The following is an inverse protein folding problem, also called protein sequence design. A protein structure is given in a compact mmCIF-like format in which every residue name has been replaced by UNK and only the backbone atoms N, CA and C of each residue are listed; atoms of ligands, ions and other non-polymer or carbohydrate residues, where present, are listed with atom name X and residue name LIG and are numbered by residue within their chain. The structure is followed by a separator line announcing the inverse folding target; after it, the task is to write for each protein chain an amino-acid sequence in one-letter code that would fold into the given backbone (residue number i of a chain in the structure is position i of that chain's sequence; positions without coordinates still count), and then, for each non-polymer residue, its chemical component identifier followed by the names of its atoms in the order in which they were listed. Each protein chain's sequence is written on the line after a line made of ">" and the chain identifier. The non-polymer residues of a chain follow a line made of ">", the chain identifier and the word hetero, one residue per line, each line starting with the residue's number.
data_IF_938204884379
#
_entry.id   IF_938204884379
#
_cell.length_a   1.000
_cell.length_b   1.000
_cell.length_c   1.000
_cell.angle_alpha   90.00
_cell.angle_beta   90.00
_cell.angle_gamma   90.00
#
_symmetry.space_group_name_H-M   'P 1'
#
loop_
_entity.id
_entity.type
_entity.pdbx_description
1 polymer ?
#
# COMPACT_ATOMS: atom_id res chain seq x y z
N UNK A 1 15.07 -1.19 -22.08
CA UNK A 1 13.27 -1.35 -21.89
C UNK A 1 12.61 -1.42 -22.66
N UNK A 2 11.07 -1.64 -22.66
CA UNK A 2 9.75 -1.21 -23.33
C UNK A 2 10.12 -1.06 -24.73
N UNK A 3 10.75 -2.51 -25.33
CA UNK A 3 10.63 -2.70 -26.32
C UNK A 3 9.83 -2.32 -28.01
N UNK A 4 8.15 -2.78 -26.69
CA UNK A 4 7.48 -2.08 -27.89
C UNK A 4 7.07 -0.73 -28.18
N UNK A 5 7.66 0.29 -27.55
CA UNK A 5 7.24 1.34 -27.65
C UNK A 5 8.34 2.06 -29.51
N UNK A 6 9.63 1.09 -29.36
CA UNK A 6 10.22 1.06 -30.55
C UNK A 6 9.78 0.18 -31.52
N UNK A 7 8.97 -0.48 -31.38
CA UNK A 7 8.31 -1.14 -32.47
C UNK A 7 6.69 -0.88 -32.88
N UNK A 8 6.28 -0.53 -31.69
CA UNK A 8 4.91 0.03 -31.73
C UNK A 8 4.56 1.35 -32.17
N UNK A 9 5.82 2.11 -33.02
CA UNK A 9 5.70 3.39 -32.87
C UNK A 9 4.94 3.57 -33.89
N UNK A 10 5.30 2.71 -35.15
CA UNK A 10 4.58 2.83 -36.10
C UNK A 10 3.07 3.01 -36.41
N UNK A 11 2.31 2.41 -35.28
CA UNK A 11 0.55 2.32 -35.49
C UNK A 11 0.12 4.17 -35.23
N UNK A 12 0.91 5.09 -34.90
CA UNK A 12 0.41 6.61 -34.88
C UNK A 12 1.22 7.30 -36.32
N UNK A 13 0.40 7.75 -36.96
CA UNK A 13 0.87 8.87 -37.86
C UNK A 13 1.66 9.69 -37.58
N UNK A 14 2.94 9.68 -38.06
CA UNK A 14 4.29 10.60 -38.10
C UNK A 14 5.43 10.68 -37.07
N UNK A 15 5.49 9.19 -36.16
CA UNK A 15 6.58 8.61 -35.91
C UNK A 15 7.55 7.59 -36.83
N UNK A 16 8.98 8.10 -36.57
CA UNK A 16 9.66 6.89 -37.67
C UNK A 16 10.13 5.77 -36.80
N UNK A 17 9.53 4.93 -38.29
CA UNK A 17 9.23 3.35 -38.09
C UNK A 17 11.07 2.77 -37.74
N UNK A 18 11.42 2.91 -36.09
CA UNK A 18 12.45 2.55 -35.83
C UNK A 18 12.68 0.97 -36.24
N UNK A 19 11.40 0.16 -36.07
CA UNK A 19 11.12 -0.99 -36.15
C UNK A 19 11.72 -1.29 -37.79
N UNK A 20 11.64 -0.99 -38.59
CA UNK A 20 12.20 -1.61 -40.09
C UNK A 20 13.70 -1.15 -40.19
N UNK A 21 14.14 -0.55 -39.48
CA UNK A 21 15.40 0.09 -39.82
C UNK A 21 16.04 -0.40 -38.97
N UNK A 22 15.76 -1.34 -37.50
CA UNK A 22 16.14 -2.80 -36.76
C UNK A 22 16.42 -4.07 -37.49
N UNK A 23 15.45 -4.25 -38.02
CA UNK A 23 15.30 -5.42 -38.48
C UNK A 23 16.25 -6.30 -39.18
N UNK A 24 16.65 -5.59 -40.40
CA UNK A 24 18.29 -6.14 -40.92
C UNK A 24 19.48 -6.29 -39.87
N UNK A 25 19.90 -5.48 -39.26
CA UNK A 25 21.09 -5.30 -38.18
C UNK A 25 20.67 -6.75 -37.23
N UNK A 26 19.11 -6.78 -36.46
CA UNK A 26 18.74 -7.98 -36.09
C UNK A 26 18.77 -9.22 -36.72
N UNK A 27 18.60 -9.36 -38.13
CA UNK A 27 18.60 -10.04 -39.05
C UNK A 27 20.10 -11.12 -39.44
N UNK A 28 20.83 -9.93 -39.48
CA UNK A 28 22.21 -10.13 -40.11
C UNK A 28 23.00 -10.99 -38.34
N UNK A 29 22.55 -10.40 -37.42
CA UNK A 29 23.01 -10.93 -36.21
C UNK A 29 23.97 -9.78 -35.71
N UNK A 30 24.13 -8.88 -36.30
CA UNK A 30 25.00 -7.61 -36.34
C UNK A 30 24.56 -7.12 -35.00
N UNK A 31 23.57 -6.72 -34.26
CA UNK A 31 23.25 -6.64 -33.01
C UNK A 31 22.23 -7.36 -32.17
N UNK A 32 22.96 -8.05 -30.67
CA UNK A 32 22.53 -8.26 -29.74
C UNK A 32 21.97 -7.40 -28.83
N UNK A 33 20.45 -8.38 -28.25
CA UNK A 33 19.67 -7.03 -27.73
C UNK A 33 19.10 -8.13 -26.88
N UNK A 34 19.06 -7.35 -25.25
CA UNK A 34 17.86 -7.76 -24.72
C UNK A 34 16.56 -7.06 -24.58
N UNK A 35 15.32 -7.10 -24.69
CA UNK A 35 13.97 -6.68 -24.79
C UNK A 35 13.15 -6.63 -23.78
N UNK A 36 12.75 -5.70 -22.95
CA UNK A 36 12.14 -5.90 -21.82
C UNK A 36 10.74 -5.36 -22.29
N UNK A 37 9.63 -6.41 -22.07
CA UNK A 37 7.86 -5.64 -22.61
C UNK A 37 6.84 -6.94 -21.95
N UNK A 38 5.66 -6.12 -22.00
CA UNK A 38 4.56 -7.01 -21.35
C UNK A 38 4.03 -7.76 -22.14
N UNK A 39 3.71 -9.12 -21.56
CA UNK A 39 2.60 -10.06 -22.02
C UNK A 39 2.06 -9.53 -23.06
N UNK A 40 0.99 -8.73 -22.61
CA UNK A 40 0.00 -7.67 -23.80
C UNK A 40 0.85 -7.37 -24.69
N UNK A 41 2.16 -6.60 -24.90
CA UNK A 41 2.63 -5.79 -25.89
C UNK A 41 3.13 -6.82 -26.93
N UNK A 42 3.99 -7.87 -26.43
CA UNK A 42 4.67 -8.89 -26.80
C UNK A 42 3.68 -9.41 -27.80
N UNK A 43 2.30 -9.95 -27.07
CA UNK A 43 1.06 -9.87 -28.49
C UNK A 43 1.11 -9.37 -29.16
N UNK A 44 1.16 -8.21 -29.15
CA UNK A 44 0.31 -7.01 -29.84
C UNK A 44 1.55 -6.60 -31.04
N UNK A 45 2.63 -6.27 -30.75
CA UNK A 45 3.30 -5.84 -31.63
C UNK A 45 4.43 -6.69 -31.74
N UNK A 46 4.85 -8.13 -31.35
CA UNK A 46 6.21 -9.16 -31.54
C UNK A 46 5.54 -10.25 -32.72
N UNK A 47 4.47 -10.90 -32.05
CA UNK A 47 4.13 -11.83 -32.10
C UNK A 47 3.23 -12.06 -33.76
N UNK A 48 3.10 -10.80 -33.50
CA UNK A 48 2.05 -10.56 -35.19
C UNK A 48 3.33 -9.95 -36.19
N UNK A 49 4.22 -9.83 -35.86
CA UNK A 49 5.23 -9.56 -36.61
C UNK A 49 6.41 -10.47 -36.78
N UNK A 50 6.21 -11.46 -38.50
CA UNK A 50 6.96 -12.73 -38.36
C UNK A 50 8.30 -12.16 -38.55
N UNK A 51 9.30 -10.82 -39.01
CA UNK A 51 9.67 -11.13 -39.15
C UNK A 51 11.05 -10.88 -37.07
N UNK A 52 10.12 -10.57 -36.06
CA UNK A 52 10.77 -9.93 -35.19
C UNK A 52 10.17 -11.16 -34.22
N UNK A 53 9.33 -12.01 -34.05
CA UNK A 53 9.14 -13.21 -33.97
C UNK A 53 10.15 -14.31 -34.11
N UNK A 54 10.65 -14.62 -35.08
CA UNK A 54 11.82 -15.59 -35.88
C UNK A 54 13.21 -14.73 -34.91
N UNK A 55 12.98 -13.82 -34.14
CA UNK A 55 14.73 -13.43 -33.88
C UNK A 55 14.28 -12.90 -32.65
N UNK A 56 13.37 -13.29 -32.26
CA UNK A 56 13.50 -12.61 -30.10
C UNK A 56 12.62 -13.88 -29.64
N UNK A 57 13.77 -14.64 -28.90
CA UNK A 57 13.62 -16.03 -27.66
C UNK A 57 12.45 -15.28 -27.01
N UNK A 58 10.83 -15.31 -26.82
CA UNK A 58 10.44 -15.17 -25.46
C UNK A 58 11.13 -16.17 -24.20
N UNK A 59 11.53 -14.82 -22.88
CA UNK A 59 11.95 -15.53 -21.74
C UNK A 59 10.90 -15.09 -20.56
N UNK A 60 10.02 -16.05 -20.46
CA UNK A 60 8.90 -15.47 -19.68
C UNK A 60 9.42 -15.66 -18.13
N UNK A 61 9.23 -13.98 -18.01
CA UNK A 61 9.54 -13.59 -16.22
C UNK A 61 8.68 -13.19 -15.39
N UNK A 62 8.25 -14.36 -14.43
CA UNK A 62 7.39 -14.33 -13.66
C UNK A 62 7.61 -13.14 -12.51
N UNK A 63 6.40 -12.84 -11.73
CA UNK A 63 6.28 -12.42 -10.28
C UNK A 63 7.04 -13.27 -9.35
N UNK A 64 7.72 -12.43 -8.65
CA UNK A 64 8.77 -13.55 -8.01
C UNK A 64 7.53 -13.71 -6.52
N UNK A 65 7.90 -14.68 -5.90
CA UNK A 65 6.92 -15.25 -4.63
C UNK A 65 7.59 -14.40 -3.54
N UNK A 66 6.44 -14.43 -2.35
CA UNK A 66 6.45 -13.85 -1.63
C UNK A 66 7.92 -13.59 -0.54
N UNK A 67 8.42 -15.36 -0.02
CA UNK A 67 9.69 -15.46 0.21
C UNK A 67 10.63 -14.81 -0.94
N UNK A 68 10.49 -15.00 -1.82
CA UNK A 68 11.74 -14.67 -2.91
C UNK A 68 11.69 -12.74 -2.72
N UNK A 69 10.80 -12.25 -2.77
CA UNK A 69 10.54 -10.86 -2.55
C UNK A 69 11.36 -10.26 -1.22
N UNK A 70 11.55 -11.21 -0.29
CA UNK A 70 11.84 -10.92 1.30
C UNK A 70 13.31 -10.95 0.62
N UNK A 71 13.92 -11.72 0.16
CA UNK A 71 15.23 -12.40 -0.43
C UNK A 71 15.42 -10.83 -0.76
N UNK A 72 14.96 -10.21 -1.62
CA UNK A 72 15.51 -9.47 -2.88
C UNK A 72 15.32 -7.50 -2.22
N UNK A 73 14.32 -7.77 -1.39
CA UNK A 73 14.33 -6.82 -0.16
C UNK A 73 15.63 -6.54 1.00
N UNK A 74 16.14 -8.17 1.54
CA UNK A 74 17.20 -8.09 1.69
C UNK A 74 18.31 -7.56 1.23
N UNK A 75 18.63 -8.08 0.06
CA UNK A 75 19.95 -7.15 -0.48
C UNK A 75 19.26 -5.58 -1.20
N UNK A 76 18.61 -5.74 -0.95
CA UNK A 76 17.99 -4.11 -1.08
C UNK A 76 18.32 -3.35 0.08
N UNK A 77 18.61 -4.12 1.61
CA UNK A 77 18.21 -3.28 2.36
C UNK A 77 19.32 -1.77 2.91
N UNK A 78 20.67 -2.55 3.12
CA UNK A 78 22.06 -1.58 2.76
C UNK A 78 21.72 -0.49 2.16
N UNK A 79 21.34 -0.27 0.70
CA UNK A 79 21.16 0.89 -0.25
C UNK A 79 20.06 1.66 0.12
N UNK A 80 19.20 1.18 0.51
CA UNK A 80 17.55 1.84 1.35
C UNK A 80 18.23 2.29 2.73
N UNK A 81 18.85 2.07 3.42
CA UNK A 81 19.15 2.11 5.17
C UNK A 81 20.26 3.54 4.76
N UNK A 82 21.17 3.62 3.98
CA UNK A 82 21.86 4.29 3.45
C UNK A 82 22.01 5.53 2.94
N UNK A 83 20.59 5.59 2.09
CA UNK A 83 19.55 6.18 1.46
C UNK A 83 18.90 7.88 1.97
N UNK A 84 18.00 6.53 3.21
CA UNK A 84 17.27 7.39 4.09
C UNK A 84 17.74 7.52 5.47
N UNK A 85 19.41 6.94 5.66
CA UNK A 85 19.45 7.31 7.01
C UNK A 85 18.66 6.77 8.08
N UNK A 86 18.27 5.59 8.00
CA UNK A 86 17.32 4.82 9.10
C UNK A 86 17.90 3.36 8.82
N UNK A 87 17.23 2.73 10.36
CA UNK A 87 17.74 1.39 10.28
C UNK A 87 16.52 0.64 9.54
N UNK A 88 16.23 -0.31 8.74
CA UNK A 88 14.98 -1.70 8.63
C UNK A 88 15.57 -2.46 9.59
N UNK A 89 14.22 -2.75 10.47
CA UNK A 89 14.03 -4.27 10.90
C UNK A 89 13.99 -5.17 9.89
N UNK A 90 14.35 -6.57 10.40
CA UNK A 90 13.99 -7.40 9.32
C UNK A 90 12.56 -7.87 9.69
N UNK A 91 11.80 -7.64 10.03
CA UNK A 91 10.48 -7.88 10.68
C UNK A 91 9.41 -7.03 9.43
N UNK A 92 10.12 -5.49 9.27
CA UNK A 92 9.46 -4.74 8.54
C UNK A 92 9.46 -5.28 7.20
N UNK A 93 10.99 -5.63 7.08
CA UNK A 93 11.15 -6.63 5.20
C UNK A 93 10.27 -7.75 5.21
N UNK A 94 9.86 -8.55 6.02
CA UNK A 94 8.95 -9.43 5.72
C UNK A 94 7.23 -9.20 5.68
N UNK A 95 7.18 -8.08 6.66
CA UNK A 95 5.82 -6.80 6.42
C UNK A 95 5.31 -6.27 5.70
N UNK A 96 6.40 -6.05 4.68
CA UNK A 96 6.25 -5.26 3.54
C UNK A 96 6.29 -6.26 2.32
N UNK A 97 6.68 -7.42 2.34
CA UNK A 97 6.08 -8.54 1.67
C UNK A 97 5.18 -8.79 1.88
N UNK A 98 4.58 -9.34 2.49
CA UNK A 98 3.33 -10.34 2.69
C UNK A 98 2.22 -8.77 2.78
N UNK A 99 1.81 -7.77 3.55
CA UNK A 99 0.89 -6.59 3.58
C UNK A 99 0.79 -6.52 1.98
N UNK A 100 1.90 -6.32 1.10
CA UNK A 100 2.04 -5.72 -0.02
C UNK A 100 1.14 -6.74 -1.19
N UNK A 101 1.15 -7.82 -0.84
CA UNK A 101 1.04 -9.01 -1.79
C UNK A 101 -0.66 -9.39 -1.05
N UNK A 102 -0.83 -9.22 -0.03
CA UNK A 102 -2.06 -9.76 0.40
C UNK A 102 -3.28 -8.19 -0.11
N UNK A 103 -2.59 -7.04 0.17
CA UNK A 103 -3.76 -5.88 -0.26
C UNK A 103 -3.37 -5.07 -1.14
N UNK A 104 -2.17 -5.16 -1.47
CA UNK A 104 -1.99 -3.99 -2.54
C UNK A 104 -2.24 -5.32 -4.08
N UNK A 105 -3.49 -5.21 -4.91
CA UNK A 105 -3.56 -6.48 -5.77
C UNK A 105 -3.19 -5.93 -7.54
N UNK A 106 -3.46 -4.85 -7.70
CA UNK A 106 -3.53 -4.00 -8.73
C UNK A 106 -1.71 -3.52 -9.06
N UNK A 107 -0.51 -4.14 -8.33
CA UNK A 107 0.53 -4.01 -8.52
C UNK A 107 1.33 -4.97 -8.63
N UNK A 108 2.56 -5.56 -8.77
CA UNK A 108 3.05 -7.03 -9.00
C UNK A 108 4.02 -6.87 -8.24
N UNK A 109 4.73 -7.95 -7.30
CA UNK A 109 5.94 -8.05 -6.75
C UNK A 109 7.07 -8.24 -7.43
N UNK A 110 8.36 -7.58 -7.15
CA UNK A 110 8.84 -6.93 -6.19
C UNK A 110 8.78 -5.38 -5.66
N UNK A 111 8.37 -5.29 -7.15
CA UNK A 111 8.45 -3.55 -7.05
C UNK A 111 7.04 -2.65 -5.64
N UNK A 112 6.02 -3.33 -5.85
CA UNK A 112 5.13 -2.74 -4.71
C UNK A 112 5.25 -2.76 -3.21
N UNK A 113 6.38 -3.83 -2.78
CA UNK A 113 7.06 -4.51 -1.63
C UNK A 113 8.41 -3.25 -1.99
N UNK A 114 8.95 -2.73 -2.57
CA UNK A 114 10.25 -2.18 -2.38
C UNK A 114 9.77 -0.44 -2.15
N UNK A 115 8.33 -0.20 -2.92
CA UNK A 115 7.94 0.95 -2.24
C UNK A 115 7.64 1.29 -1.27
N UNK A 116 6.53 0.34 -0.40
CA UNK A 116 6.44 0.16 1.27
C UNK A 116 7.57 0.75 1.54
N UNK A 117 9.09 -0.26 1.33
CA UNK A 117 10.28 0.57 2.34
C UNK A 117 10.48 1.28 1.97
N UNK A 118 10.52 2.37 0.89
CA UNK A 118 11.35 3.06 0.19
C UNK A 118 10.24 4.50 1.12
N UNK A 119 8.79 4.39 1.44
CA UNK A 119 7.66 5.41 1.84
C UNK A 119 7.86 5.34 3.34
N UNK A 120 7.91 4.01 3.84
CA UNK A 120 8.20 4.45 5.33
C UNK A 120 9.80 4.70 5.63
N UNK A 121 10.71 4.30 5.40
CA UNK A 121 11.97 4.94 5.24
C UNK A 121 11.69 6.61 5.29
N UNK A 122 11.11 6.75 4.11
CA UNK A 122 11.16 8.58 4.20
C UNK A 122 10.41 9.23 5.67
N UNK A 123 9.22 8.44 5.38
CA UNK A 123 8.02 9.05 7.00
C UNK A 123 9.12 8.77 7.69
N UNK A 124 9.68 8.03 8.78
CA UNK A 124 10.06 7.56 9.78
C UNK A 124 11.46 8.40 9.75
N UNK A 125 12.08 8.62 8.74
CA UNK A 125 12.82 10.03 8.80
C UNK A 125 12.46 11.58 8.83
N UNK A 126 11.58 11.69 7.69
CA UNK A 126 11.03 12.54 8.20
C UNK A 126 10.40 13.11 9.29
N UNK A 127 9.69 12.09 10.33
CA UNK A 127 9.37 12.63 11.45
C UNK A 127 10.23 12.47 12.41
N UNK A 128 12.08 11.55 12.42
CA UNK A 128 12.67 11.80 13.01
C UNK A 128 12.91 13.21 12.98
N UNK A 129 13.10 14.18 11.77
CA UNK A 129 13.69 15.33 11.79
C UNK A 129 13.23 15.97 12.22
N UNK A 130 11.96 16.21 11.98
CA UNK A 130 10.76 17.54 12.30
C UNK A 130 10.41 17.35 13.44
N UNK A 131 10.15 18.84 14.02
CA UNK A 131 9.44 19.22 15.11
C UNK A 131 8.13 18.58 15.70
N UNK A 132 8.15 17.54 17.08
CA UNK A 132 7.20 17.50 17.31
C UNK A 132 5.66 17.93 17.17
N UNK A 133 4.74 17.98 17.15
CA UNK A 133 3.45 18.48 16.66
C UNK A 133 3.09 19.54 17.72
N UNK A 134 3.12 18.71 19.02
CA UNK A 134 2.90 19.15 20.48
C UNK A 134 3.50 20.89 20.47
N UNK A 135 4.90 20.43 20.15
CA UNK A 135 6.11 21.71 20.38
C UNK A 135 5.82 22.71 19.56
N UNK A 136 5.29 22.69 17.76
CA UNK A 136 5.21 23.39 16.84
C UNK A 136 3.93 24.41 17.18
N UNK A 137 2.98 23.31 18.08
CA UNK A 137 0.99 24.14 18.48
C UNK A 137 2.18 25.22 19.67
N UNK A 138 2.75 25.12 20.41
CA UNK A 138 3.23 25.58 21.33
C UNK A 138 3.80 26.44 21.07
N UNK A 139 5.00 26.37 20.30
CA UNK A 139 5.51 27.66 19.89
C UNK A 139 4.73 28.76 19.08
N UNK A 140 3.52 28.13 18.12
CA UNK A 140 2.48 28.67 17.50
C UNK A 140 1.95 29.61 18.50
N UNK A 141 1.47 29.35 19.28
CA UNK A 141 0.54 29.64 20.32
C UNK A 141 1.45 30.64 21.10
N UNK A 142 2.61 30.66 21.86
CA UNK A 142 3.59 31.10 22.22
C UNK A 142 3.75 32.80 21.17
N UNK A 143 4.20 32.67 20.21
CA UNK A 143 4.32 33.50 19.05
C UNK A 143 2.70 34.44 19.03
N UNK A 144 1.40 33.93 19.01
CA UNK A 144 0.44 34.68 19.10
C UNK A 144 0.11 35.41 20.31
N UNK A 145 0.70 34.77 21.34
CA UNK A 145 0.31 36.00 22.70
C UNK A 145 1.85 36.72 22.88
N UNK A 146 3.49 36.45 22.07
CA UNK A 146 3.72 37.67 21.77
C UNK A 146 3.39 39.06 21.14
N UNK A 147 2.57 38.52 20.13
CA UNK A 147 2.03 39.66 19.03
C UNK A 147 1.13 40.42 19.89
N UNK A 148 -0.06 39.29 20.66
CA UNK A 148 -0.96 39.92 21.51
C UNK A 148 -0.56 41.02 22.01
N UNK A 149 0.68 40.17 23.04
CA UNK A 149 1.46 41.21 24.19
C UNK A 149 1.96 42.71 24.09
N UNK A 150 2.64 42.47 22.67
CA UNK A 150 3.12 43.61 22.35
C UNK A 150 1.80 44.78 21.43
N UNK A 151 1.23 44.07 21.02
CA UNK A 151 -0.61 45.23 20.44
C UNK A 151 -0.59 45.69 21.60
N UNK A 152 -0.69 44.45 22.71
CA UNK A 152 -1.37 45.22 24.35
C UNK A 152 -0.10 46.67 24.92
N UNK A 153 0.94 46.36 24.91
CA UNK A 153 2.05 46.92 25.37
C UNK A 153 1.46 48.13 24.77
N UNK A 154 1.53 48.81 23.09
CA UNK A 154 1.99 49.64 22.27
C UNK A 154 0.55 50.92 22.93
N UNK A 155 -0.43 49.52 23.16
CA UNK A 155 -1.75 50.79 23.45
C UNK A 155 -1.76 50.84 24.77
N UNK A 156 -1.23 50.62 25.64
CA UNK A 156 -1.13 51.15 27.22
C UNK A 156 -1.71 50.36 28.00
N UNK A 157 -2.14 49.30 27.72
CA UNK A 157 -2.64 48.04 28.47
C UNK A 157 -1.37 47.41 29.36
N UNK A 158 -1.14 48.40 29.98
CA UNK A 158 0.23 47.31 30.89
C UNK A 158 -0.49 45.98 31.88
N UNK A 159 -1.49 47.02 32.00
CA UNK A 159 -1.90 44.79 33.09
C UNK A 159 -2.56 44.03 32.62
N UNK A 160 -2.86 44.20 31.34
CA UNK A 160 -3.33 42.87 30.51
C UNK A 160 -2.07 42.45 29.98
N UNK A 161 -0.76 42.85 29.49
CA UNK A 161 0.25 42.88 29.02
C UNK A 161 1.00 42.17 30.06
N UNK A 162 0.82 42.34 31.20
CA UNK A 162 1.79 41.50 32.03
C UNK A 162 0.73 40.30 32.68
N UNK A 163 -0.21 39.74 32.60
CA UNK A 163 -0.95 38.66 32.44
C UNK A 163 -0.76 37.66 31.04
N UNK A 164 -0.90 38.64 29.87
CA UNK A 164 -0.07 37.31 28.73
C UNK A 164 1.27 37.06 28.88
N UNK A 165 2.02 37.90 29.69
CA UNK A 165 3.02 37.47 30.28
C UNK A 165 3.60 36.33 30.59
N UNK A 166 2.72 36.41 31.80
CA UNK A 166 2.91 35.40 32.83
C UNK A 166 2.25 34.20 32.09
N UNK A 167 1.55 33.84 31.38
CA UNK A 167 1.15 32.91 30.58
C UNK A 167 2.39 32.24 29.37
N UNK A 168 2.67 33.27 28.74
CA UNK A 168 3.79 33.14 27.59
C UNK A 168 5.07 32.51 28.59
N UNK A 169 5.05 32.58 29.91
CA UNK A 169 6.13 32.02 30.45
C UNK A 169 5.82 30.91 30.93
N UNK A 170 4.54 30.50 31.25
CA UNK A 170 3.97 29.02 31.57
C UNK A 170 4.04 28.36 30.78
N UNK A 171 3.86 28.42 29.23
CA UNK A 171 3.75 27.74 28.33
C UNK A 171 5.03 27.58 27.87
N UNK A 172 6.25 28.40 28.11
CA UNK A 172 7.39 28.51 28.06
C UNK A 172 8.33 27.40 29.16
N UNK A 173 7.50 27.22 29.98
CA UNK A 173 8.08 26.44 31.21
C UNK A 173 7.57 24.70 30.96
N UNK A 174 6.40 24.67 29.81
CA UNK A 174 5.83 23.36 29.52
C UNK A 174 6.57 23.30 28.05
N UNK A 175 7.19 24.11 27.44
CA UNK A 175 7.32 23.80 26.38
C UNK A 175 9.09 23.11 26.62
N UNK A 176 9.67 23.98 27.59
CA UNK A 176 11.11 23.31 27.86
C UNK A 176 11.77 21.98 28.03
N UNK A 177 10.85 21.14 28.79
CA UNK A 177 11.15 20.17 29.01
C UNK A 177 10.72 19.02 27.66
N UNK A 178 9.84 19.32 26.71
CA UNK A 178 9.71 18.40 25.63
C UNK A 178 10.59 18.72 24.39
N UNK A 179 10.84 20.03 24.54
CA UNK A 179 11.95 20.32 23.24
C UNK A 179 13.28 19.72 23.87
N UNK A 180 13.78 20.02 25.01
CA UNK A 180 15.24 19.33 25.59
C UNK A 180 14.76 17.47 25.51
N UNK A 181 13.75 16.82 25.50
CA UNK A 181 13.76 15.32 25.56
C UNK A 181 13.57 15.47 23.69
N UNK A 182 13.44 16.07 23.02
CA UNK A 182 13.10 16.04 21.82
C UNK A 182 14.60 16.04 21.32
N UNK A 183 15.23 16.89 21.77
CA UNK A 183 16.82 17.18 21.15
C UNK A 183 17.76 16.38 21.53
N UNK A 184 17.47 15.71 22.88
CA UNK A 184 18.34 14.26 23.16
C UNK A 184 17.95 13.44 22.24
N UNK A 185 16.60 12.70 22.11
CA UNK A 185 16.18 11.70 20.99
C UNK A 185 16.49 12.26 19.43
N UNK A 186 16.69 13.72 19.23
CA UNK A 186 17.51 13.82 18.49
C UNK A 186 19.13 13.20 17.88
N UNK A 187 19.81 13.18 19.24
CA UNK A 187 21.57 13.00 19.01
C UNK A 187 21.75 11.67 19.25
N UNK A 188 20.47 10.54 19.41
CA UNK A 188 21.52 9.31 20.41
C UNK A 188 20.92 7.82 19.02
N UNK A 189 20.01 8.34 18.28
CA UNK A 189 19.50 7.19 17.52
C UNK A 189 19.28 7.12 16.39
N UNK A 190 20.17 6.13 15.49
CA UNK A 190 19.45 5.95 13.77
C UNK A 190 18.29 5.59 14.12
N UNK A 191 16.67 6.44 13.35
CA UNK A 191 15.38 6.03 13.38
C UNK A 191 15.60 5.08 12.69
N UNK A 192 14.31 4.17 13.15
CA UNK A 192 14.38 2.63 12.55
C UNK A 192 12.84 2.33 11.78
N UNK A 193 12.99 1.82 10.85
CA UNK A 193 11.65 1.40 10.31
C UNK A 193 11.27 0.16 10.68
N UNK A 194 10.21 0.17 11.34
CA UNK A 194 9.35 -1.00 11.97
C UNK A 194 8.13 -1.76 11.34
N UNK A 195 7.91 -3.04 11.53
CA UNK A 195 6.77 -3.04 11.01
C UNK A 195 5.48 -2.67 10.99
N UNK A 196 5.14 -1.77 11.89
CA UNK A 196 4.26 -1.12 12.32
C UNK A 196 4.26 0.39 11.67
N UNK A 197 5.70 0.75 11.00
CA UNK A 197 5.72 2.12 9.92
C UNK A 197 4.85 1.20 8.86
N UNK A 198 5.05 -0.01 8.54
CA UNK A 198 4.81 -0.55 7.00
C UNK A 198 3.65 -0.69 7.27
N UNK A 199 3.09 -1.11 7.94
CA UNK A 199 1.56 -1.48 8.13
C UNK A 199 0.45 -0.05 8.04
N UNK A 200 1.16 1.13 8.86
CA UNK A 200 0.66 2.39 8.69
C UNK A 200 0.63 2.75 6.93
N UNK A 201 1.31 3.10 6.25
CA UNK A 201 1.30 3.46 5.31
C UNK A 201 0.26 2.37 4.24
N UNK A 202 0.59 1.19 4.77
CA UNK A 202 -0.44 0.31 3.45
C UNK A 202 -1.43 0.45 4.02
N UNK A 203 -1.84 1.01 5.08
CA UNK A 203 -3.38 1.83 6.00
C UNK A 203 -3.54 2.52 4.96
N UNK A 204 -2.86 3.91 4.95
CA UNK A 204 -3.40 4.96 4.07
C UNK A 204 -3.55 4.76 2.75
N UNK A 205 -2.51 3.92 2.07
CA UNK A 205 -3.09 3.14 0.78
C UNK A 205 -3.97 2.63 0.40
N UNK A 206 -4.30 2.28 1.48
CA UNK A 206 -5.65 0.55 0.86
C UNK A 206 -6.61 1.32 1.82
N UNK A 207 -6.56 2.39 2.74
CA UNK A 207 -7.77 2.23 3.57
C UNK A 207 -7.98 1.60 4.70
N UNK A 208 -7.08 0.29 4.62
CA UNK A 208 -7.91 -0.74 5.42
C UNK A 208 -7.47 -0.08 6.58
N UNK A 209 -7.80 -0.48 8.36
CA UNK A 209 -7.96 -0.23 9.09
C UNK A 209 -6.16 -0.76 10.05
N UNK A 210 -5.42 0.04 10.72
CA UNK A 210 -4.28 -0.59 11.33
C UNK A 210 -4.67 -1.99 12.04
N UNK A 211 -5.38 -1.94 12.90
CA UNK A 211 -6.22 -2.86 13.49
C UNK A 211 -6.43 -3.97 12.71
N UNK A 212 -6.63 -3.70 11.68
CA UNK A 212 -7.43 -5.12 10.80
C UNK A 212 -5.87 -5.52 10.16
N UNK A 213 -5.08 -4.88 10.11
CA UNK A 213 -3.57 -4.96 9.23
C UNK A 213 -3.18 -6.61 10.09
N UNK A 214 -2.65 -5.85 11.65
CA UNK A 214 -2.03 -6.51 12.63
C UNK A 214 -2.76 -7.94 13.28
N UNK A 215 -4.33 -7.82 12.80
CA UNK A 215 -4.73 -8.96 13.53
C UNK A 215 -4.33 -10.30 12.69
N UNK A 216 -3.84 -11.09 13.21
CA UNK A 216 -3.27 -12.75 13.01
C UNK A 216 -4.57 -12.98 11.75
N UNK A 217 -4.79 -13.82 10.42
CA UNK A 217 -5.32 -14.13 9.76
C UNK A 217 -6.22 -15.00 10.64
N UNK A 218 -5.68 -16.09 11.58
CA UNK A 218 -6.29 -16.90 12.46
C UNK A 218 -7.28 -16.58 13.56
N UNK A 219 -7.05 -15.57 13.41
CA UNK A 219 -7.87 -14.69 14.57
C UNK A 219 -8.93 -13.91 14.12
N UNK A 220 -8.82 -13.74 13.00
CA UNK A 220 -9.80 -13.10 11.73
C UNK A 220 -10.89 -14.19 11.94
N UNK A 221 -10.98 -15.55 11.40
CA UNK A 221 -11.30 -16.55 10.66
C UNK A 221 -11.93 -17.33 11.85
N UNK A 222 -11.37 -16.89 13.41
CA UNK A 222 -12.16 -17.94 14.46
C UNK A 222 -13.46 -16.80 14.41
N UNK A 223 -13.53 -15.53 14.66
CA UNK A 223 -13.95 -14.38 15.02
C UNK A 223 -15.14 -14.07 13.49
N UNK A 224 -15.30 -14.39 12.67
CA UNK A 224 -16.02 -14.64 10.88
C UNK A 224 -17.33 -14.18 11.42
N UNK A 225 -17.64 -15.89 11.65
CA UNK A 225 -19.35 -15.94 12.16
C UNK A 225 -19.66 -14.84 12.98
N UNK A 226 -19.21 -14.40 14.31
CA UNK A 226 -19.12 -13.29 15.08
C UNK A 226 -19.40 -12.12 14.15
N UNK A 227 -18.10 -11.58 13.51
CA UNK A 227 -18.72 -10.16 12.78
C UNK A 227 -19.97 -10.27 12.04
N UNK A 228 -19.92 -11.27 11.08
CA UNK A 228 -21.40 -11.54 10.35
C UNK A 228 -22.34 -11.19 10.71
N UNK A 229 -22.60 -11.69 11.91
CA UNK A 229 -23.97 -11.95 13.25
C UNK A 229 -23.96 -10.06 13.16
N UNK A 230 -22.67 -9.17 14.03
CA UNK A 230 -22.97 -7.80 13.93
C UNK A 230 -24.05 -7.04 12.44
N UNK A 231 -23.79 -7.27 11.32
CA UNK A 231 -24.06 -6.59 10.84
C UNK A 231 -25.25 -7.49 9.69
N UNK A 232 -25.17 -8.71 10.17
CA UNK A 232 -26.25 -9.47 9.43
C UNK A 232 -27.46 -10.11 10.36
N UNK A 233 -28.68 -9.54 10.64
CA UNK A 233 -29.50 -9.63 11.23
C UNK A 233 -30.27 -11.33 11.05
N UNK A 234 -30.18 -12.35 12.04
CA UNK A 234 -31.20 -13.62 11.47
C UNK A 234 -29.86 -14.24 10.72
N UNK A 235 -30.87 -14.71 9.81
CA UNK A 235 -30.24 -15.99 8.75
C UNK A 235 -28.42 -16.91 9.24
N UNK A 236 -29.20 -17.18 10.27
CA UNK A 236 -28.34 -17.82 11.36
C UNK A 236 -27.26 -19.22 10.38
N UNK A 237 -28.76 -20.05 9.16
CA UNK A 237 -27.63 -21.19 8.32
C UNK A 237 -26.58 -20.98 7.48
N UNK A 238 -27.10 -19.72 7.19
CA UNK A 238 -26.30 -18.95 5.81
C UNK A 238 -25.15 -18.15 6.35
N UNK A 239 -24.96 -17.55 7.61
CA UNK A 239 -23.79 -16.91 8.53
C UNK A 239 -23.14 -18.18 8.72
N UNK A 240 -23.76 -19.16 9.47
CA UNK A 240 -22.58 -20.37 9.94
C UNK A 240 -21.99 -21.03 8.90
N UNK A 241 -22.41 -21.33 7.55
CA UNK A 241 -22.05 -22.04 6.31
C UNK A 241 -21.23 -21.17 5.95
N UNK A 242 -21.11 -20.26 5.73
CA UNK A 242 -20.35 -18.81 4.95
C UNK A 242 -19.10 -19.15 5.63
N UNK A 243 -19.14 -19.10 7.22
CA UNK A 243 -17.95 -19.18 8.19
C UNK A 243 -17.17 -20.10 7.69
N UNK A 244 -18.16 -21.58 8.14
CA UNK A 244 -17.44 -22.90 8.17
C UNK A 244 -16.45 -23.18 6.57
N UNK A 245 -17.41 -22.81 5.34
CA UNK A 245 -16.63 -22.90 4.36
C UNK A 245 -15.39 -22.13 3.71
N UNK A 246 -14.90 -20.62 5.04
CA UNK A 246 -14.46 -20.03 4.58
C UNK A 246 -13.15 -20.40 5.59
N UNK A 247 -13.48 -20.82 6.90
CA UNK A 247 -12.21 -21.19 7.63
C UNK A 247 -11.44 -22.29 7.22
N UNK A 248 -12.30 -23.44 6.50
CA UNK A 248 -11.83 -24.89 5.84
C UNK A 248 -11.01 -24.25 4.53
N UNK A 249 -11.43 -23.62 3.89
CA UNK A 249 -10.69 -22.78 2.16
C UNK A 249 -9.44 -22.49 3.08
N UNK A 250 -8.96 -21.72 4.17
CA UNK A 250 -7.63 -20.72 4.63
C UNK A 250 -7.06 -21.89 5.53
N UNK A 251 -7.05 -22.71 5.79
CA UNK A 251 -6.61 -24.05 6.36
C UNK A 251 -5.51 -24.89 5.27
N UNK A 252 -5.88 -24.52 4.38
CA UNK A 252 -4.82 -25.35 3.27
C UNK A 252 -5.08 -26.54 2.62
N UNK A 253 -6.59 -26.92 2.86
CA UNK A 253 -7.32 -28.41 2.45
C UNK A 253 -7.76 -27.94 1.14
N UNK A 254 -7.86 -26.88 0.37
CA UNK A 254 -8.68 -26.56 -0.45
C UNK A 254 -7.32 -26.49 -1.98
N UNK A 255 -7.86 -26.50 -3.18
CA UNK A 255 -6.75 -26.66 -4.22
C UNK A 255 -6.44 -24.89 -4.40
N UNK A 256 -5.22 -24.40 -4.68
CA UNK A 256 -5.10 -22.91 -4.50
C UNK A 256 -5.53 -22.27 -6.28
N UNK A 257 -6.12 -23.42 -7.08
CA UNK A 257 -6.13 -22.88 -8.46
C UNK A 257 -8.11 -22.83 -8.01
N UNK A 258 -8.66 -22.62 -7.32
CA UNK A 258 -9.96 -22.58 -6.87
C UNK A 258 -10.42 -21.45 -6.09
N UNK A 259 -11.28 -20.75 -6.79
CA UNK A 259 -11.77 -19.96 -5.54
C UNK A 259 -11.94 -19.87 -4.14
N UNK A 260 -11.82 -19.38 -3.00
CA UNK A 260 -11.72 -19.75 -2.05
C UNK A 260 -12.82 -20.45 -1.00
N UNK A 261 -14.13 -19.90 -1.34
CA UNK A 261 -15.07 -20.62 -1.26
C UNK A 261 -16.37 -20.16 -2.55
N UNK A 262 -17.16 -21.15 -2.73
CA UNK A 262 -18.36 -20.78 -4.22
C UNK A 262 -19.74 -21.20 -3.66
N UNK A 263 -20.37 -19.82 -3.11
CA UNK A 263 -22.02 -20.13 -2.60
C UNK A 263 -22.54 -19.52 -3.69
N UNK A 264 -24.15 -20.59 -3.04
CA UNK A 264 -25.38 -20.14 -4.23
C UNK A 264 -26.18 -19.51 -2.88
N UNK A 265 -26.62 -18.13 -2.51
CA UNK A 265 -27.30 -18.04 -1.74
C UNK A 265 -28.64 -17.62 -1.80
N UNK A 266 -29.35 -18.80 -1.42
CA UNK A 266 -31.06 -18.80 -2.10
C UNK A 266 -31.94 -18.22 -0.67
N UNK A 267 -33.36 -17.42 -2.06
CA UNK A 267 -33.96 -16.76 -0.98
C UNK A 267 -34.50 -15.89 -1.54
N UNK A 268 -35.52 -14.94 -1.59
CA UNK A 268 -36.02 -13.67 -2.32
C UNK A 268 -35.25 -12.75 -2.21
N UNK A 269 -35.91 -11.39 -3.15
CA UNK A 269 -34.79 -10.46 -2.94
C UNK A 269 -35.14 -9.88 -1.63
N UNK A 270 -34.35 -9.08 -1.11
CA UNK A 270 -34.36 -7.85 0.12
C UNK A 270 -33.95 -8.82 1.65
N UNK A 271 -33.72 -10.40 1.47
CA UNK A 271 -32.96 -11.24 2.24
C UNK A 271 -31.98 -11.10 3.04
N UNK A 272 -31.12 -10.28 2.70
CA UNK A 272 -30.00 -9.92 3.09
C UNK A 272 -28.68 -10.40 2.27
N UNK A 273 -29.05 -11.30 0.96
CA UNK A 273 -28.13 -12.13 0.32
C UNK A 273 -26.86 -10.90 0.01
N UNK A 274 -27.53 -9.91 -0.24
CA UNK A 274 -26.18 -8.81 -0.98
C UNK A 274 -25.34 -8.52 0.17
N UNK A 275 -25.72 -8.15 1.54
CA UNK A 275 -25.68 -7.41 2.65
C UNK A 275 -24.07 -8.73 2.94
N UNK A 276 -24.57 -9.81 3.69
CA UNK A 276 -24.21 -11.26 3.77
C UNK A 276 -22.54 -11.21 2.74
N UNK A 277 -22.66 -10.92 1.14
CA UNK A 277 -21.46 -10.95 0.35
C UNK A 277 -21.13 -9.70 1.07
N UNK A 278 -21.21 -8.54 1.09
CA UNK A 278 -20.62 -7.34 1.54
C UNK A 278 -20.17 -7.63 2.66
N UNK A 279 -20.53 -7.88 4.08
CA UNK A 279 -20.21 -8.22 5.38
C UNK A 279 -18.82 -8.95 5.28
N UNK A 280 -19.16 -10.24 4.13
CA UNK A 280 -17.87 -10.96 4.40
C UNK A 280 -16.77 -10.52 3.27
N UNK A 281 -17.09 -9.65 2.13
CA UNK A 281 -16.29 -8.79 1.63
C UNK A 281 -15.36 -8.19 2.24
N UNK A 282 -15.83 -6.94 3.52
CA UNK A 282 -15.30 -6.39 4.37
C UNK A 282 -14.72 -7.29 5.22
N UNK A 283 -14.97 -8.50 5.99
CA UNK A 283 -13.98 -8.93 7.10
C UNK A 283 -12.78 -10.08 6.15
N UNK A 284 -12.86 -10.23 4.81
CA UNK A 284 -11.86 -10.96 4.22
C UNK A 284 -11.09 -10.11 3.22
N UNK A 285 -11.33 -8.95 2.61
CA UNK A 285 -10.60 -7.92 1.96
C UNK A 285 -10.28 -6.46 2.85
N UNK A 286 -10.75 -6.32 4.07
CA UNK A 286 -10.93 -4.93 4.52
C UNK A 286 -11.91 -3.93 3.92
N UNK A 287 -12.83 -4.23 2.73
CA UNK A 287 -13.19 -3.43 2.27
C UNK A 287 -14.75 -4.11 1.55
N UNK A 288 -15.72 -3.65 1.92
CA UNK A 288 -17.01 -3.97 1.36
C UNK A 288 -17.00 -3.41 0.02
N UNK A 289 -16.53 -2.85 -0.78
CA UNK A 289 -16.14 -2.39 -2.09
C UNK A 289 -15.82 -3.50 -3.31
N UNK A 290 -14.70 -4.11 -2.21
CA UNK A 290 -14.30 -4.90 -2.64
C UNK A 290 -15.37 -6.24 -3.13
N UNK A 291 -15.89 -5.94 -4.52
CA UNK A 291 -16.89 -7.09 -4.46
C UNK A 291 -17.24 -6.37 -6.46
N UNK A 292 -16.87 -7.56 -7.08
CA UNK A 292 -17.17 -7.45 -8.47
C UNK A 292 -18.49 -8.23 -8.88
N UNK A 293 -19.54 -6.45 -9.09
CA UNK A 293 -21.13 -8.24 -9.04
C UNK A 293 -21.24 -7.57 -10.85
N UNK A 294 -21.93 -8.85 -10.98
CA UNK A 294 -22.51 -9.05 -12.37
C UNK A 294 -24.32 -9.51 -12.56
N UNK A 295 -24.88 -8.72 -13.41
CA UNK A 295 -26.48 -8.72 -13.13
C UNK A 295 -26.85 -9.93 -14.32
N UNK A 296 -27.08 -11.20 -13.91
CA UNK A 296 -27.23 -12.48 -15.20
C UNK A 296 -28.71 -12.31 -15.54
N UNK A 297 -29.38 -11.05 -15.28
CA UNK A 297 -30.74 -10.31 -16.21
C UNK A 297 -30.23 -9.94 -17.33
N UNK A 298 -29.25 -9.49 -17.93
CA UNK A 298 -28.74 -8.65 -18.53
C UNK A 298 -27.68 -9.68 -19.40
N UNK A 299 -27.56 -10.87 -19.17
CA UNK A 299 -27.10 -12.33 -20.19
C UNK A 299 -28.02 -13.16 -20.49
N UNK A 300 -29.40 -13.04 -20.20
CA UNK A 300 -30.63 -13.86 -20.80
C UNK A 300 -30.68 -12.89 -22.37
N UNK A 301 -30.42 -14.56 -23.11
CA UNK A 301 -30.59 -14.58 -24.31
C UNK A 301 -32.04 -14.29 -24.62
N UNK A 302 -32.27 -13.44 -25.84
CA UNK A 302 -33.44 -13.06 -26.07
C UNK A 302 -34.38 -13.82 -26.93
#
# INVERSE_FOLDING_TARGET
>A
DELHTIVGSGAQEGQMDLSNMLKPALARGEMQVIGATTLNEYKKYIEKDAALERRFQPVLVNEPSVEQTVEILHGLRDSYEAHHKVKIEPEAIDSAAHLSSRYIKDRFLPDKAIDLIDESASKVRLESTSEPENVRQLKSEIEKLEKERESLSRAGNHEESAKIKVDIEKKKEELQPIEDEWKKTRGTGTPTVTSDDIAEVVSRITGVPITDLKKEERERLLNLEEFLHERVVGQEKAVKAVSEAIRRARVGLKDPNKPIASFLFLGPTGVGKTLLAKTLAQQVFGDENAMVRLDMSEYMEK
#
